data_IF_696265447009
#
_entry.id   IF_696265447009
#
_cell.length_a   1.000
_cell.length_b   1.000
_cell.length_c   1.000
_cell.angle_alpha   90.00
_cell.angle_beta   90.00
_cell.angle_gamma   90.00
#
_symmetry.space_group_name_H-M   'P 1'
#
loop_
_entity.id
_entity.type
_entity.pdbx_description
1 polymer ?
#
# COMPACT_ATOMS: atom_id res chain seq x y z
N UNK A 1 3.01 25.03 -16.74
CA UNK A 1 1.89 24.87 -17.82
C UNK A 1 0.75 24.84 -17.48
N UNK A 2 -0.43 25.64 -17.72
CA UNK A 2 -1.78 25.16 -17.03
C UNK A 2 -2.41 24.60 -18.56
N UNK A 3 -3.69 24.30 -18.33
CA UNK A 3 -4.36 23.47 -19.52
C UNK A 3 -5.63 23.89 -18.82
N UNK A 4 -6.45 24.97 -19.81
CA UNK A 4 -8.06 25.13 -19.53
C UNK A 4 -8.54 23.42 -20.11
N UNK A 5 -9.41 23.14 -19.64
CA UNK A 5 -10.51 22.25 -19.74
C UNK A 5 -12.20 23.06 -19.35
N UNK A 6 -12.51 22.78 -21.17
CA UNK A 6 -13.99 23.32 -21.32
C UNK A 6 -15.02 22.38 -20.62
N UNK A 7 -16.23 22.76 -20.15
CA UNK A 7 -17.07 21.89 -19.60
C UNK A 7 -18.05 21.82 -20.73
N UNK A 8 -18.95 20.94 -21.04
CA UNK A 8 -19.69 20.77 -21.85
C UNK A 8 -20.86 19.70 -21.09
N UNK A 9 -22.09 20.45 -21.00
CA UNK A 9 -23.32 19.83 -20.22
C UNK A 9 -24.02 18.82 -21.33
N UNK A 10 -24.08 17.59 -20.89
CA UNK A 10 -24.91 16.80 -21.84
C UNK A 10 -26.26 16.06 -20.96
N UNK A 11 -27.00 15.78 -21.19
CA UNK A 11 -28.43 16.00 -20.55
C UNK A 11 -28.88 14.36 -20.09
N UNK A 12 -29.41 13.96 -19.06
CA UNK A 12 -30.33 13.28 -18.30
C UNK A 12 -31.21 12.39 -19.27
N UNK A 13 -31.04 10.96 -19.19
CA UNK A 13 -32.76 10.50 -19.24
C UNK A 13 -33.08 9.29 -17.93
N UNK A 14 -34.00 9.67 -17.48
CA UNK A 14 -34.85 8.58 -16.49
C UNK A 14 -34.76 7.39 -17.04
N UNK A 15 -34.73 6.32 -16.79
CA UNK A 15 -35.54 5.17 -16.90
C UNK A 15 -35.58 4.26 -15.90
N UNK A 16 -37.32 3.96 -15.84
CA UNK A 16 -38.03 3.27 -14.76
C UNK A 16 -37.11 1.73 -14.30
N UNK A 17 -36.97 1.70 -13.56
CA UNK A 17 -36.73 0.00 -13.34
C UNK A 17 -37.71 -0.50 -12.03
N UNK A 18 -38.92 -1.24 -12.72
CA UNK A 18 -39.61 -2.37 -11.86
C UNK A 18 -39.21 -3.17 -11.22
N UNK A 19 -39.19 -3.21 -9.99
CA UNK A 19 -39.14 -4.82 -9.17
C UNK A 19 -40.16 -5.47 -9.69
N UNK A 20 -39.57 -7.15 -10.02
CA UNK A 20 -40.37 -7.95 -8.98
C UNK A 20 -39.58 -9.33 -8.56
N UNK A 21 -39.59 -9.82 -7.53
CA UNK A 21 -39.10 -10.80 -6.51
C UNK A 21 -38.77 -12.08 -7.11
N UNK A 22 -38.18 -12.93 -6.25
CA UNK A 22 -38.07 -14.59 -6.46
C UNK A 22 -36.88 -14.62 -5.31
N UNK A 23 -37.33 -15.40 -4.51
CA UNK A 23 -37.53 -16.30 -3.72
C UNK A 23 -36.35 -17.32 -3.39
N UNK A 24 -35.39 -17.16 -2.15
CA UNK A 24 -35.11 -17.91 -1.07
C UNK A 24 -34.74 -19.93 -1.64
N UNK A 25 -33.68 -20.30 -2.11
CA UNK A 25 -33.84 -21.38 -1.81
C UNK A 25 -32.46 -21.42 -1.21
N UNK A 26 -32.16 -22.38 0.27
CA UNK A 26 -31.35 -22.64 1.49
C UNK A 26 -30.68 -24.18 0.65
N UNK A 27 -29.70 -24.06 0.22
CA UNK A 27 -28.63 -25.33 -0.26
C UNK A 27 -27.58 -25.13 1.16
N UNK A 28 -28.10 -26.30 1.75
CA UNK A 28 -27.18 -26.42 3.14
C UNK A 28 -26.17 -27.76 2.57
N UNK A 29 -24.76 -27.19 2.37
CA UNK A 29 -23.52 -28.39 2.24
C UNK A 29 -23.35 -28.91 3.50
N UNK A 30 -23.68 -29.70 3.68
CA UNK A 30 -22.72 -30.71 4.80
C UNK A 30 -21.12 -30.71 4.88
N UNK A 31 -20.42 -30.14 4.98
CA UNK A 31 -19.10 -30.21 5.34
C UNK A 31 -19.04 -31.23 6.65
N UNK A 32 -18.54 -32.17 6.48
CA UNK A 32 -17.62 -33.24 6.84
C UNK A 32 -15.70 -32.48 7.36
N UNK A 33 -16.20 -32.15 8.94
CA UNK A 33 -15.20 -31.76 9.19
C UNK A 33 -13.83 -33.19 9.83
N UNK A 34 -12.60 -33.03 8.72
CA UNK A 34 -11.97 -34.37 8.98
C UNK A 34 -10.86 -33.85 10.40
N UNK A 35 -10.72 -34.32 11.14
CA UNK A 35 -10.13 -34.31 12.37
C UNK A 35 -8.45 -34.63 11.84
N UNK A 36 -7.99 -33.90 11.96
CA UNK A 36 -6.37 -33.89 12.24
C UNK A 36 -6.06 -33.80 13.34
N UNK A 37 -5.13 -35.20 13.57
CA UNK A 37 -4.37 -35.58 15.05
C UNK A 37 -3.69 -34.91 15.77
N UNK A 38 -3.78 -34.62 16.91
CA UNK A 38 -2.71 -33.85 17.88
C UNK A 38 -1.67 -35.03 18.33
N UNK A 39 -0.51 -34.87 17.51
CA UNK A 39 0.99 -35.14 18.05
C UNK A 39 1.37 -33.50 19.28
N UNK A 40 1.89 -34.09 20.27
CA UNK A 40 2.62 -33.13 21.58
C UNK A 40 3.84 -32.65 20.94
N UNK A 41 4.72 -31.81 21.32
CA UNK A 41 6.41 -31.63 21.07
C UNK A 41 7.23 -32.37 21.74
N UNK A 42 8.06 -32.71 20.96
CA UNK A 42 9.09 -33.14 22.30
C UNK A 42 9.92 -31.94 23.32
N UNK A 43 9.77 -31.65 24.54
CA UNK A 43 10.72 -30.71 25.09
C UNK A 43 12.18 -31.24 25.56
N UNK A 44 12.91 -30.11 24.71
CA UNK A 44 14.38 -30.11 25.25
C UNK A 44 14.29 -29.00 26.13
N UNK A 45 14.44 -29.41 27.75
CA UNK A 45 15.05 -28.46 28.77
C UNK A 45 16.21 -28.25 28.37
N UNK A 46 16.72 -26.77 28.47
CA UNK A 46 17.77 -25.96 28.35
C UNK A 46 17.78 -24.65 29.20
N UNK A 47 18.20 -24.77 31.01
CA UNK A 47 18.92 -24.19 31.72
C UNK A 47 18.41 -22.73 31.49
N UNK A 48 18.29 -21.81 32.20
CA UNK A 48 17.67 -20.19 32.42
C UNK A 48 19.36 -19.55 32.73
N UNK A 49 19.49 -19.04 31.78
CA UNK A 49 21.28 -17.78 32.45
C UNK A 49 19.79 -16.55 31.79
N UNK A 50 19.85 -15.93 32.49
CA UNK A 50 19.32 -14.66 32.61
C UNK A 50 20.19 -13.45 32.63
N UNK A 51 21.09 -13.57 30.97
CA UNK A 51 21.87 -12.50 30.48
C UNK A 51 21.02 -11.43 30.26
N UNK A 52 20.63 -10.32 30.61
CA UNK A 52 20.00 -8.95 30.20
C UNK A 52 20.77 -9.07 28.81
N UNK A 53 20.62 -9.55 27.68
CA UNK A 53 21.09 -9.18 26.61
C UNK A 53 20.43 -8.02 26.03
N UNK A 54 21.25 -6.52 25.97
CA UNK A 54 20.98 -5.77 25.13
C UNK A 54 20.46 -6.14 23.88
N UNK A 55 19.65 -6.39 23.31
CA UNK A 55 19.18 -6.57 22.28
C UNK A 55 19.79 -5.78 21.25
N UNK A 56 20.52 -4.88 20.49
CA UNK A 56 20.39 -4.07 19.42
C UNK A 56 19.66 -4.58 18.91
N UNK A 57 18.83 -3.86 18.22
CA UNK A 57 17.42 -4.27 17.15
C UNK A 57 18.43 -4.84 15.79
N UNK A 58 17.89 -5.74 15.32
CA UNK A 58 18.61 -6.54 14.24
C UNK A 58 18.53 -5.53 13.19
N UNK A 59 18.94 -4.82 12.46
CA UNK A 59 18.70 -3.97 11.42
C UNK A 59 18.25 -4.30 10.13
N UNK A 60 18.28 -5.66 10.11
CA UNK A 60 17.40 -6.32 9.14
C UNK A 60 16.22 -6.71 9.34
N UNK A 61 15.94 -7.29 10.37
CA UNK A 61 14.42 -7.21 10.89
C UNK A 61 13.78 -5.87 11.17
N UNK A 62 14.09 -4.95 11.09
CA UNK A 62 13.73 -3.37 11.41
C UNK A 62 13.46 -3.30 10.11
N UNK A 63 14.43 -3.67 8.89
CA UNK A 63 14.04 -3.08 7.72
C UNK A 63 13.14 -4.26 6.99
N UNK A 64 12.97 -5.33 7.43
CA UNK A 64 11.79 -6.15 7.29
C UNK A 64 10.36 -5.65 7.70
N UNK A 65 10.92 -5.12 9.17
CA UNK A 65 9.01 -4.71 9.69
C UNK A 65 8.50 -3.62 8.81
N UNK A 66 10.12 -2.55 8.50
CA UNK A 66 9.49 -1.47 7.12
C UNK A 66 8.93 -1.47 6.27
N UNK A 67 9.27 -2.68 5.66
CA UNK A 67 8.76 -3.09 4.32
C UNK A 67 7.93 -3.70 4.22
N UNK A 68 7.26 -5.20 5.14
CA UNK A 68 6.09 -5.22 5.28
C UNK A 68 4.68 -4.33 5.72
N UNK A 69 5.48 -3.43 6.84
CA UNK A 69 4.31 -2.17 6.67
C UNK A 69 4.31 -1.03 5.46
N UNK A 70 5.05 -1.08 4.95
CA UNK A 70 5.16 -0.33 3.57
C UNK A 70 5.16 -0.43 2.22
N UNK A 71 3.49 -0.95 2.24
CA UNK A 71 2.77 -1.72 0.92
C UNK A 71 3.03 -1.02 -0.43
N UNK A 72 2.65 0.56 0.00
CA UNK A 72 2.97 1.70 -1.00
C UNK A 72 3.09 2.81 -0.29
N UNK A 73 3.76 3.92 -1.33
CA UNK A 73 4.28 4.97 -0.85
C UNK A 73 3.33 5.90 -0.06
N UNK A 74 2.03 5.99 0.52
CA UNK A 74 1.62 6.27 1.38
C UNK A 74 1.89 5.70 2.42
N UNK A 75 2.14 3.97 2.83
CA UNK A 75 2.59 3.33 3.97
C UNK A 75 3.68 3.54 4.28
N UNK A 76 4.83 3.66 3.22
CA UNK A 76 6.53 3.91 3.58
C UNK A 76 6.39 5.71 4.65
N UNK A 77 5.52 6.60 3.93
CA UNK A 77 5.32 7.37 4.59
C UNK A 77 4.95 7.65 5.90
N UNK A 78 3.91 6.84 5.90
CA UNK A 78 3.36 6.61 7.19
C UNK A 78 4.17 5.81 8.32
N UNK A 79 4.85 4.95 8.00
CA UNK A 79 5.37 3.88 9.28
C UNK A 79 6.85 5.02 9.37
N UNK A 80 7.18 6.14 7.76
CA UNK A 80 8.64 7.09 8.13
C UNK A 80 7.95 7.94 9.07
N UNK A 81 6.94 8.26 9.05
CA UNK A 81 6.58 9.69 10.43
C UNK A 81 6.25 9.05 11.72
N UNK A 82 5.34 7.55 11.55
CA UNK A 82 5.69 6.72 13.30
C UNK A 82 7.02 6.81 13.95
N UNK A 83 8.05 6.62 12.90
CA UNK A 83 9.22 6.38 13.49
C UNK A 83 9.63 7.60 13.94
N UNK A 84 9.75 8.59 12.82
CA UNK A 84 9.91 9.81 13.45
C UNK A 84 9.68 10.46 14.39
N UNK A 85 8.16 10.32 14.66
CA UNK A 85 7.27 10.54 15.99
C UNK A 85 8.42 9.81 17.05
N UNK A 86 8.47 8.72 17.15
CA UNK A 86 8.78 8.15 18.04
C UNK A 86 10.68 8.48 18.46
N UNK A 87 11.34 8.67 17.58
CA UNK A 87 12.68 9.75 17.74
C UNK A 87 12.59 11.02 18.21
N UNK A 88 11.60 11.43 19.00
CA UNK A 88 10.96 12.73 18.66
C UNK A 88 11.58 13.74 17.84
N UNK A 89 10.90 13.75 16.77
CA UNK A 89 10.83 15.02 15.90
C UNK A 89 9.40 15.05 15.67
N UNK A 90 9.25 16.99 15.49
CA UNK A 90 8.28 17.39 15.72
C UNK A 90 7.65 17.59 14.19
N UNK A 91 6.52 16.99 14.10
CA UNK A 91 5.70 17.37 12.86
C UNK A 91 5.40 18.86 13.01
N UNK A 92 5.93 19.11 11.43
CA UNK A 92 5.22 20.38 10.99
C UNK A 92 4.07 20.77 10.31
N UNK A 93 3.57 21.62 9.72
CA UNK A 93 2.30 21.78 8.53
C UNK A 93 2.65 22.81 7.52
N UNK A 94 2.59 22.49 6.68
CA UNK A 94 3.38 23.11 5.55
C UNK A 94 2.32 24.24 4.96
N UNK A 95 1.52 24.79 5.54
CA UNK A 95 0.60 25.97 5.54
C UNK A 95 0.93 26.70 6.57
N UNK A 96 1.57 26.39 7.75
CA UNK A 96 1.32 27.15 8.75
C UNK A 96 2.80 28.17 8.81
N UNK A 97 3.41 29.62 9.38
CA UNK A 97 4.84 29.65 9.72
C UNK A 97 5.13 28.69 11.01
N UNK A 98 6.94 28.74 10.63
CA UNK A 98 7.68 27.64 11.13
C UNK A 98 8.53 28.58 12.32
N UNK A 99 8.52 28.06 13.59
CA UNK A 99 9.37 28.21 13.99
C UNK A 99 10.94 27.62 14.70
N UNK A 100 11.38 27.70 13.73
CA UNK A 100 12.51 26.87 13.63
C UNK A 100 13.86 27.14 15.07
N UNK A 101 14.18 26.17 15.57
CA UNK A 101 14.94 26.30 16.88
C UNK A 101 16.43 25.83 16.67
N UNK A 102 17.68 25.91 16.71
CA UNK A 102 18.88 25.30 17.15
C UNK A 102 18.76 23.67 17.91
N UNK A 103 19.40 23.22 17.80
CA UNK A 103 18.87 21.49 17.97
C UNK A 103 17.29 20.79 18.07
N UNK A 104 16.67 21.80 17.26
CA UNK A 104 15.36 21.13 16.85
C UNK A 104 15.29 19.78 15.72
N UNK A 105 14.14 18.96 15.56
CA UNK A 105 14.50 17.71 14.76
C UNK A 105 12.99 18.18 14.31
N UNK A 106 12.20 18.24 12.95
CA UNK A 106 11.06 18.54 12.37
C UNK A 106 11.44 17.70 11.30
N UNK A 107 10.10 17.48 10.87
CA UNK A 107 9.52 16.93 9.61
C UNK A 107 7.95 17.55 9.16
N UNK A 108 8.06 17.24 8.04
CA UNK A 108 6.43 17.04 7.57
C UNK A 108 6.38 16.24 6.25
N UNK A 109 5.60 16.33 5.51
CA UNK A 109 4.82 15.49 4.53
C UNK A 109 3.42 15.57 3.67
N UNK A 110 3.96 15.90 2.00
CA UNK A 110 3.19 16.89 0.91
C UNK A 110 2.22 15.24 -0.17
N UNK A 111 1.35 15.63 0.19
CA UNK A 111 0.40 14.38 -0.59
C UNK A 111 0.35 13.04 0.23
N UNK A 112 0.97 13.08 1.62
CA UNK A 112 1.33 11.63 2.32
C UNK A 112 1.96 10.67 1.71
N UNK A 113 2.58 11.41 0.61
CA UNK A 113 3.63 10.11 -0.14
C UNK A 113 4.76 11.01 -0.40
N UNK A 114 5.35 11.56 0.24
CA UNK A 114 6.82 12.35 0.46
C UNK A 114 6.81 12.89 1.72
N UNK A 115 8.09 12.72 2.70
CA UNK A 115 8.47 13.36 3.78
C UNK A 115 9.46 13.80 3.59
N UNK A 116 9.77 14.65 3.91
CA UNK A 116 11.27 15.45 4.49
C UNK A 116 10.98 15.32 5.98
N UNK A 117 11.83 15.33 6.79
CA UNK A 117 12.95 15.11 8.09
C UNK A 117 14.28 16.23 7.81
N UNK A 118 14.61 16.94 8.88
CA UNK A 118 16.05 17.44 9.08
C UNK A 118 15.92 17.36 10.27
N UNK A 119 17.09 18.16 11.02
CA UNK A 119 17.46 18.40 12.38
C UNK A 119 18.33 19.68 12.15
N UNK A 120 18.20 20.49 13.15
CA UNK A 120 19.03 21.40 13.17
C UNK A 120 19.99 21.83 13.91
N UNK A 121 21.17 21.69 13.70
CA UNK A 121 21.95 21.36 14.54
C UNK A 121 22.66 22.75 15.64
N UNK A 122 22.89 22.52 17.07
CA UNK A 122 22.82 23.43 17.71
C UNK A 122 23.98 24.92 17.58
N UNK A 123 24.72 24.87 16.53
CA UNK A 123 25.31 26.18 16.08
C UNK A 123 25.27 26.36 14.63
N UNK A 124 23.92 25.92 14.18
CA UNK A 124 23.31 26.22 12.81
C UNK A 124 23.20 27.42 13.35
N UNK A 125 23.34 28.90 12.04
CA UNK A 125 23.26 29.92 11.47
C UNK A 125 22.97 30.37 10.52
N UNK A 126 22.21 31.10 10.27
CA UNK A 126 21.80 31.62 8.55
C UNK A 126 22.97 31.99 7.98
N UNK A 127 22.84 30.96 6.73
CA UNK A 127 23.76 31.16 5.50
C UNK A 127 24.87 29.34 5.96
N UNK A 128 24.65 28.73 6.99
CA UNK A 128 25.66 27.43 6.97
C UNK A 128 24.68 26.27 5.90
N UNK A 129 25.52 25.80 5.54
CA UNK A 129 24.93 24.67 4.81
C UNK A 129 23.92 23.54 5.36
N UNK A 130 23.63 22.38 4.16
CA UNK A 130 22.98 21.29 4.36
C UNK A 130 23.63 19.68 4.54
N UNK A 131 23.22 19.07 5.15
CA UNK A 131 24.10 17.72 4.75
C UNK A 131 22.38 16.84 4.07
N UNK A 132 21.91 16.84 2.96
CA UNK A 132 21.22 16.02 2.64
C UNK A 132 21.31 14.32 1.82
N UNK A 133 20.72 13.85 2.41
CA UNK A 133 20.37 12.67 1.79
C UNK A 133 18.77 12.71 1.32
N UNK A 134 18.80 11.90 -0.21
CA UNK A 134 17.67 11.84 -0.77
C UNK A 134 17.41 10.24 -1.24
N UNK A 135 15.96 9.84 -1.19
CA UNK A 135 15.92 8.63 -1.42
C UNK A 135 14.24 8.72 -2.08
N UNK A 136 13.88 7.91 -2.48
CA UNK A 136 12.25 7.65 -3.29
C UNK A 136 11.38 6.67 -2.45
N UNK A 137 9.98 6.85 -2.56
CA UNK A 137 9.09 5.97 -1.36
C UNK A 137 8.68 4.91 -2.13
N UNK A 138 7.95 5.27 -3.80
CA UNK A 138 8.09 4.53 -4.58
C UNK A 138 8.41 3.85 -4.90
N UNK A 139 7.74 2.27 -5.73
CA UNK A 139 8.43 1.40 -6.50
C UNK A 139 7.24 0.84 -7.64
N UNK A 140 8.03 0.07 -8.97
CA UNK A 140 6.85 -0.34 -9.79
C UNK A 140 6.35 -1.05 -9.19
N UNK A 141 4.72 -1.18 -9.88
CA UNK A 141 3.69 -1.72 -9.19
C UNK A 141 2.40 -1.50 -10.42
N UNK A 142 1.61 -2.54 -10.13
CA UNK A 142 0.18 -2.54 -10.55
C UNK A 142 -0.78 -1.20 -9.87
N UNK A 143 -0.99 -0.38 -10.36
CA UNK A 143 -2.72 0.42 -10.02
C UNK A 143 -3.77 0.10 -10.54
N UNK A 144 -4.86 0.46 -9.58
CA UNK A 144 -6.11 0.09 -10.09
C UNK A 144 -6.48 1.17 -11.37
N UNK A 145 -7.20 1.03 -12.38
CA UNK A 145 -7.51 2.37 -13.66
C UNK A 145 -8.69 2.89 -12.51
N UNK A 146 -8.70 4.06 -12.83
CA UNK A 146 -9.91 4.66 -12.16
C UNK A 146 -11.21 3.98 -12.67
N UNK A 147 -11.57 3.34 -14.02
CA UNK A 147 -12.74 2.44 -13.92
C UNK A 147 -12.14 0.98 -14.02
N UNK A 148 -12.29 0.66 -12.81
CA UNK A 148 -11.18 -0.68 -12.54
C UNK A 148 -12.39 -1.39 -12.57
N UNK A 149 -13.43 -1.61 -12.38
CA UNK A 149 -14.46 -2.23 -12.60
C UNK A 149 -14.34 -3.45 -13.51
N UNK A 150 -14.89 -5.07 -13.99
CA UNK A 150 -14.78 -5.67 -15.51
C UNK A 150 -14.85 -7.17 -15.32
N UNK A 151 -15.53 -7.39 -15.95
CA UNK A 151 -16.17 -9.08 -15.76
C UNK A 151 -15.74 -9.66 -16.98
N UNK A 152 -15.09 -11.01 -17.19
CA UNK A 152 -14.97 -11.45 -18.76
C UNK A 152 -14.88 -13.26 -18.21
N UNK A 153 -15.99 -14.05 -19.16
CA UNK A 153 -15.66 -15.63 -19.06
C UNK A 153 -16.33 -15.66 -17.65
N UNK A 154 -17.04 -15.07 -17.44
CA UNK A 154 -17.63 -15.78 -15.45
C UNK A 154 -16.66 -15.47 -14.64
N UNK A 155 -16.00 -14.34 -14.75
CA UNK A 155 -14.88 -13.90 -13.99
C UNK A 155 -14.73 -12.77 -13.55
N UNK A 156 -15.18 -11.84 -12.26
CA UNK A 156 -14.91 -10.91 -11.64
C UNK A 156 -13.51 -10.12 -12.25
N UNK A 157 -13.40 -9.28 -12.88
CA UNK A 157 -12.00 -8.87 -13.31
C UNK A 157 -11.38 -6.89 -12.59
N UNK A 158 -10.27 -7.26 -12.35
CA UNK A 158 -10.18 -5.15 -12.08
C UNK A 158 -9.00 -5.25 -13.15
N UNK A 159 -9.19 -4.14 -13.31
CA UNK A 159 -8.39 -3.37 -14.48
C UNK A 159 -7.11 -2.39 -13.93
N UNK A 160 -6.09 -2.83 -14.25
CA UNK A 160 -4.87 -2.04 -14.00
C UNK A 160 -3.64 -1.55 -14.76
N UNK A 161 -2.74 -0.52 -14.53
CA UNK A 161 -2.29 0.30 -14.83
C UNK A 161 -1.18 -0.10 -14.24
N UNK A 162 0.08 -0.20 -15.24
CA UNK A 162 1.82 -0.42 -14.88
C UNK A 162 1.93 1.22 -14.17
N UNK A 163 2.68 0.96 -13.53
CA UNK A 163 3.33 2.78 -12.83
C UNK A 163 4.80 2.05 -12.53
N UNK A 164 6.15 3.16 -13.40
CA UNK A 164 7.36 2.41 -13.27
C UNK A 164 7.58 1.23 -14.17
N UNK A 165 8.90 0.99 -14.27
CA UNK A 165 9.22 -0.05 -15.30
C UNK A 165 9.62 -1.54 -14.42
N UNK A 166 8.43 -2.02 -14.16
CA UNK A 166 8.60 -3.30 -13.37
C UNK A 166 8.37 -4.28 -14.22
N UNK A 167 9.00 -5.92 -13.42
CA UNK A 167 9.60 -6.80 -14.39
C UNK A 167 8.25 -7.56 -14.35
N UNK A 168 7.19 -7.04 -15.24
CA UNK A 168 5.69 -7.64 -14.88
C UNK A 168 5.61 -9.16 -14.87
N UNK A 169 6.15 -10.08 -15.59
CA UNK A 169 6.43 -11.45 -15.56
C UNK A 169 6.34 -11.66 -14.33
N UNK A 170 6.80 -11.28 -13.23
CA UNK A 170 7.16 -11.86 -11.98
C UNK A 170 6.13 -11.54 -10.88
N UNK A 171 5.33 -10.51 -11.52
CA UNK A 171 3.76 -10.61 -10.98
C UNK A 171 2.76 -11.04 -11.31
N UNK A 172 2.79 -12.28 -12.44
CA UNK A 172 1.98 -13.32 -12.24
C UNK A 172 2.02 -14.25 -11.41
N UNK A 173 0.94 -15.12 -11.48
CA UNK A 173 0.86 -16.26 -10.29
C UNK A 173 1.29 -16.30 -8.60
N UNK A 174 1.19 -14.55 -8.02
CA UNK A 174 1.13 -14.60 -6.97
C UNK A 174 -0.21 -14.31 -6.39
N UNK A 175 0.22 -14.12 -5.25
CA UNK A 175 -1.15 -14.53 -4.32
C UNK A 175 -0.68 -12.66 -3.42
N UNK A 176 -1.89 -11.91 -4.67
CA UNK A 176 -2.30 -10.29 -4.32
C UNK A 176 -2.84 -9.81 -3.87
N UNK A 177 -2.95 -8.61 -2.99
CA UNK A 177 -4.06 -7.85 -1.92
C UNK A 177 -4.01 -6.28 -2.56
N UNK A 178 -4.84 -5.44 -2.37
CA UNK A 178 -5.29 -4.24 -2.20
C UNK A 178 -4.50 -3.30 -1.29
N UNK A 179 -3.80 -2.50 -1.49
CA UNK A 179 -3.52 -1.42 -0.12
C UNK A 179 -3.49 0.06 -1.03
N UNK A 180 -3.61 1.05 -0.74
CA UNK A 180 -3.51 2.42 -0.80
C UNK A 180 -3.98 3.37 -0.10
N UNK A 181 -4.63 4.22 -0.44
CA UNK A 181 -5.22 5.98 0.28
C UNK A 181 -6.90 5.80 -0.60
N UNK A 182 -7.48 5.52 -0.05
CA UNK A 182 -9.01 6.40 -0.73
C UNK A 182 -9.01 7.60 0.50
N UNK A 183 -10.13 8.76 -0.40
CA UNK A 183 -10.42 10.06 0.17
C UNK A 183 -11.93 9.37 0.33
N UNK A 184 -12.37 9.96 1.55
CA UNK A 184 -13.76 9.35 2.27
C UNK A 184 -13.91 11.07 2.45
N UNK A 185 -16.00 11.33 2.05
CA UNK A 185 -16.29 12.52 2.47
C UNK A 185 -17.25 12.25 4.23
N UNK A 186 -16.78 12.78 5.10
CA UNK A 186 -16.97 12.97 6.33
C UNK A 186 -18.42 13.47 6.84
N UNK A 187 -18.82 12.82 8.16
CA UNK A 187 -20.53 13.34 8.29
C UNK A 187 -20.27 15.41 8.21
N UNK A 188 -19.32 15.59 8.56
CA UNK A 188 -19.51 17.41 8.68
C UNK A 188 -19.23 18.14 7.15
N UNK A 189 -18.96 17.04 6.15
CA UNK A 189 -18.50 17.11 4.76
C UNK A 189 -17.29 17.64 4.42
N UNK A 190 -16.18 17.45 5.27
CA UNK A 190 -14.92 17.48 4.96
C UNK A 190 -14.39 16.03 4.23
N UNK A 191 -13.42 16.41 3.99
CA UNK A 191 -12.82 15.19 3.36
C UNK A 191 -11.60 14.84 3.65
N UNK A 192 -11.44 13.26 3.94
CA UNK A 192 -10.50 12.81 4.99
C UNK A 192 -9.51 11.58 4.19
N UNK A 193 -8.69 11.68 4.45
CA UNK A 193 -7.79 10.80 3.79
C UNK A 193 -7.56 9.39 4.52
N UNK A 194 -7.38 8.28 4.17
CA UNK A 194 -7.39 7.13 4.88
C UNK A 194 -6.97 6.21 4.39
N UNK A 195 -5.74 5.42 4.86
CA UNK A 195 -4.62 4.48 4.68
C UNK A 195 -5.97 3.02 4.31
N UNK A 196 -5.35 2.57 3.82
CA UNK A 196 -6.05 0.89 3.03
C UNK A 196 -5.32 -0.45 3.09
N UNK A 197 -5.07 -1.30 3.75
CA UNK A 197 -4.44 -2.60 3.63
C UNK A 197 -5.15 -3.85 3.98
N UNK A 198 -5.24 -3.98 2.89
CA UNK A 198 -6.52 -5.83 2.92
C UNK A 198 -5.32 -6.99 3.12
N UNK A 199 -5.24 -7.91 4.62
CA UNK A 199 -3.89 -8.33 4.93
C UNK A 199 -4.47 -9.94 4.79
N UNK A 200 -4.96 -9.63 3.42
CA UNK A 200 -5.29 -11.43 2.45
C UNK A 200 -5.29 -11.42 1.52
N UNK A 201 -5.10 -12.51 0.78
CA UNK A 201 -4.82 -12.17 -0.25
C UNK A 201 -6.09 -12.74 -1.48
N UNK A 202 -6.43 -11.95 -2.43
CA UNK A 202 -7.34 -10.89 -3.01
C UNK A 202 -7.22 -11.15 -4.91
N UNK A 203 -7.06 -11.38 -4.81
CA UNK A 203 -6.23 -10.96 -6.89
C UNK A 203 -5.04 -11.65 -7.04
N UNK A 204 -5.23 -12.82 -8.32
CA UNK A 204 -4.10 -13.12 -9.07
C UNK A 204 -4.29 -12.66 -10.48
N UNK A 205 -3.05 -12.61 -11.53
CA UNK A 205 -2.71 -12.53 -12.36
C UNK A 205 -2.56 -13.72 -13.09
N UNK A 206 -2.89 -15.15 -13.57
CA UNK A 206 -2.52 -16.29 -13.66
C UNK A 206 -1.92 -16.38 -15.09
N UNK A 207 -0.96 -16.77 -15.10
CA UNK A 207 -0.49 -17.57 -16.59
C UNK A 207 -1.29 -18.15 -16.86
N UNK A 208 -0.83 -18.00 -18.53
CA UNK A 208 -1.63 -19.13 -19.71
C UNK A 208 -1.21 -20.48 -19.44
N UNK A 209 -1.68 -21.45 -19.81
CA UNK A 209 -1.16 -22.82 -19.12
C UNK A 209 -0.17 -23.19 -20.48
N UNK A 210 1.41 -23.92 -20.33
CA UNK A 210 2.11 -23.82 -21.58
C UNK A 210 1.80 -24.64 -22.23
N UNK A 211 0.55 -25.89 -22.15
CA UNK A 211 0.46 -26.27 -23.39
C UNK A 211 -0.35 -25.52 -24.89
N UNK A 212 -0.86 -24.02 -24.01
CA UNK A 212 -1.54 -23.40 -24.87
C UNK A 212 -0.59 -22.65 -25.65
N UNK A 213 0.47 -22.19 -24.90
CA UNK A 213 1.57 -21.15 -25.57
C UNK A 213 2.79 -21.63 -26.17
N UNK A 214 2.57 -21.86 -27.46
CA UNK A 214 3.58 -22.64 -28.53
C UNK A 214 4.78 -21.33 -29.49
N UNK A 215 4.76 -20.42 -28.16
CA UNK A 215 5.81 -19.74 -28.56
C UNK A 215 7.07 -19.39 -27.84
N UNK A 216 8.24 -20.13 -28.24
CA UNK A 216 9.55 -19.45 -27.22
C UNK A 216 9.70 -18.36 -27.36
N UNK A 217 9.56 -17.56 -27.41
CA UNK A 217 9.48 -16.02 -26.69
C UNK A 217 8.49 -15.43 -26.17
N UNK A 218 8.90 -15.17 -25.04
CA UNK A 218 7.80 -14.41 -24.38
C UNK A 218 8.25 -13.16 -24.24
N UNK A 219 7.65 -11.85 -25.30
CA UNK A 219 7.79 -10.22 -25.20
C UNK A 219 6.20 -10.40 -24.37
N UNK A 220 6.63 -9.96 -23.20
CA UNK A 220 5.50 -9.46 -21.82
C UNK A 220 5.17 -8.03 -21.77
N UNK A 221 5.76 -7.46 -23.18
CA UNK A 221 5.49 -5.95 -22.58
C UNK A 221 4.31 -5.36 -22.60
N UNK A 222 3.43 -6.48 -23.10
CA UNK A 222 2.07 -6.17 -24.52
C UNK A 222 0.82 -6.49 -23.25
N UNK A 223 0.86 -7.22 -22.01
CA UNK A 223 -0.16 -7.94 -21.76
C UNK A 223 -0.70 -6.97 -20.74
N UNK A 224 0.10 -5.92 -20.32
CA UNK A 224 -0.87 -5.41 -19.41
C UNK A 224 -1.20 -3.46 -20.04
N UNK A 225 -1.76 -3.16 -21.60
CA UNK A 225 -1.89 -1.74 -22.34
C UNK A 225 -3.34 -2.09 -22.20
#
# INVERSE_FOLDING_TARGET
MATISRAQLLHHPSAYFSRLPHSHSSFSINFRRRKFSDTPPLLCSSSSSSSSASTNPSIVGDLLNYLNESWTQFHATAEAKRQLIAAGFHLLNENDEWDLRPGGRYFFTRNMSCLVAFAVGEKYIVGNGFHVIAAHTDSPCLKLKPKSASSKSNYLMLNVQTYGGGLWHTWFDRDLSVAGRVIVRASDGSFLHKLVKVKRPLLRVPTLAIHLNRLSTYSLNNHFK
#
